data_IF_382802702233
#
_entry.id   IF_382802702233
#
_cell.length_a   1.000
_cell.length_b   1.000
_cell.length_c   1.000
_cell.angle_alpha   90.00
_cell.angle_beta   90.00
_cell.angle_gamma   90.00
#
_symmetry.space_group_name_H-M   'P 1'
#
loop_
_entity.id
_entity.type
_entity.pdbx_description
1 polymer ?
#
# COMPACT_ATOMS: atom_id res chain seq x y z
N UNK A 1 25.85 3.53 10.28
CA UNK A 1 24.52 3.06 10.82
C UNK A 1 23.47 2.87 9.83
N UNK A 2 23.19 1.92 9.16
CA UNK A 2 21.85 1.87 7.95
C UNK A 2 20.56 2.05 9.00
N UNK A 3 20.00 2.80 8.46
CA UNK A 3 18.53 3.51 8.33
C UNK A 3 17.60 3.17 7.42
N UNK A 4 16.69 2.84 8.41
CA UNK A 4 15.23 2.28 8.03
C UNK A 4 14.11 3.01 8.03
N UNK A 5 13.16 3.15 7.17
CA UNK A 5 12.14 4.04 7.28
C UNK A 5 11.07 2.95 7.40
N UNK A 6 9.98 3.02 8.10
CA UNK A 6 8.67 2.24 7.96
C UNK A 6 7.35 2.87 7.29
N UNK A 7 6.78 2.63 6.90
CA UNK A 7 4.91 3.45 6.42
C UNK A 7 4.11 2.14 6.80
N UNK A 8 3.40 2.72 8.04
CA UNK A 8 2.72 1.92 8.44
C UNK A 8 0.82 2.25 7.78
N UNK A 9 -0.03 1.22 7.64
CA UNK A 9 -1.19 1.56 7.49
C UNK A 9 -2.35 0.78 7.83
N UNK A 10 -3.54 0.97 7.94
CA UNK A 10 -4.45 0.20 8.21
C UNK A 10 -5.46 0.04 7.14
N UNK A 11 -6.36 -1.07 7.44
CA UNK A 11 -7.59 -1.36 6.54
C UNK A 11 -8.36 -2.41 7.52
N UNK A 12 -9.76 -2.10 7.36
CA UNK A 12 -10.82 -2.85 7.89
C UNK A 12 -11.73 -2.56 9.12
N UNK A 13 -11.02 -1.29 9.81
CA UNK A 13 -11.64 -0.83 11.01
C UNK A 13 -12.34 0.63 10.32
N UNK A 14 -13.81 0.16 10.80
CA UNK A 14 -15.04 1.22 10.14
C UNK A 14 -15.00 2.02 11.66
N UNK A 15 -14.53 2.03 12.81
CA UNK A 15 -14.83 2.77 14.01
C UNK A 15 -15.95 1.65 14.57
N UNK A 16 -16.62 2.49 15.95
CA UNK A 16 -17.80 2.18 16.27
C UNK A 16 -18.87 1.61 15.56
N UNK A 17 -19.58 0.61 16.01
CA UNK A 17 -21.24 0.23 15.50
C UNK A 17 -21.17 -0.92 14.03
N UNK A 18 -20.24 -1.93 14.49
CA UNK A 18 -19.98 -2.84 14.11
C UNK A 18 -20.56 -3.21 12.29
N UNK A 19 -19.38 -2.43 11.74
CA UNK A 19 -19.91 -2.09 10.18
C UNK A 19 -18.07 -2.68 9.55
N UNK A 20 -17.74 -3.36 10.78
CA UNK A 20 -15.95 -3.66 9.97
C UNK A 20 -16.06 -4.84 9.40
N UNK A 21 -14.94 -4.66 8.27
CA UNK A 21 -14.97 -5.82 7.72
C UNK A 21 -13.92 -7.17 8.68
N UNK A 22 -14.29 -8.72 8.08
CA UNK A 22 -14.15 -9.86 8.89
C UNK A 22 -12.66 -9.59 8.98
N UNK A 23 -11.15 -9.31 7.81
CA UNK A 23 -10.36 -9.04 8.21
C UNK A 23 -10.17 -7.65 8.51
N UNK A 24 -9.09 -7.35 9.88
CA UNK A 24 -8.31 -5.63 10.25
C UNK A 24 -6.86 -5.97 9.60
N UNK A 25 -6.39 -5.25 9.39
CA UNK A 25 -5.32 -5.51 8.65
C UNK A 25 -3.96 -4.11 9.13
N UNK A 26 -3.20 -4.29 9.31
CA UNK A 26 -1.98 -3.10 9.81
C UNK A 26 -0.75 -4.18 8.46
N UNK A 27 -0.39 -3.04 7.84
CA UNK A 27 0.63 -3.07 6.51
C UNK A 27 1.82 -2.27 7.44
N UNK A 28 3.37 -3.00 7.18
CA UNK A 28 4.06 -1.71 6.93
C UNK A 28 4.70 -1.96 6.25
N UNK A 29 5.00 -1.31 5.24
CA UNK A 29 5.97 -1.06 4.28
C UNK A 29 7.68 -0.58 4.72
N UNK A 30 8.60 -1.20 4.55
CA UNK A 30 9.84 -1.00 5.20
C UNK A 30 11.00 -1.32 4.03
N UNK A 31 11.69 0.14 4.16
CA UNK A 31 12.64 0.81 3.07
C UNK A 31 13.84 1.02 3.83
N UNK A 32 14.52 0.74 2.59
CA UNK A 32 15.95 1.53 3.50
C UNK A 32 16.15 2.93 3.15
N UNK A 33 16.88 4.05 3.56
CA UNK A 33 17.38 5.00 3.42
C UNK A 33 17.04 5.56 1.69
N UNK A 34 17.86 4.95 0.82
CA UNK A 34 17.91 4.67 0.19
C UNK A 34 16.67 4.63 -1.12
N UNK A 35 15.92 3.40 -0.74
CA UNK A 35 15.01 3.06 -1.41
C UNK A 35 13.70 4.12 -0.94
N UNK A 36 13.67 4.51 0.34
CA UNK A 36 12.49 5.36 0.74
C UNK A 36 12.38 6.83 0.03
N UNK A 37 14.15 7.48 -0.47
CA UNK A 37 14.35 8.60 -1.43
C UNK A 37 13.41 7.96 -2.54
N UNK A 38 13.30 6.96 -3.28
CA UNK A 38 13.15 6.47 -4.43
C UNK A 38 11.56 6.33 -4.88
N UNK A 39 10.54 6.17 -3.51
CA UNK A 39 9.29 6.14 -3.21
C UNK A 39 8.27 6.61 -3.96
N UNK A 40 8.63 8.44 -4.43
CA UNK A 40 8.36 9.46 -4.87
C UNK A 40 8.13 9.61 -6.22
N UNK A 41 9.06 8.95 -6.70
CA UNK A 41 9.50 8.92 -8.39
C UNK A 41 8.66 7.18 -8.84
N UNK A 42 8.98 6.70 -7.98
CA UNK A 42 7.91 5.20 -8.04
C UNK A 42 6.61 5.50 -8.53
N UNK A 43 6.09 6.23 -7.03
CA UNK A 43 4.81 6.70 -7.46
C UNK A 43 4.20 7.43 -8.61
N UNK A 44 5.23 8.18 -9.17
CA UNK A 44 5.12 8.95 -10.50
C UNK A 44 5.28 8.73 -11.76
N UNK A 45 5.99 7.23 -11.81
CA UNK A 45 5.95 6.36 -12.36
C UNK A 45 4.81 5.05 -12.61
N UNK A 46 4.55 5.16 -12.13
CA UNK A 46 3.08 4.23 -11.58
C UNK A 46 1.99 4.94 -12.37
N UNK A 47 2.20 6.12 -12.29
CA UNK A 47 0.56 7.16 -12.54
C UNK A 47 1.00 7.18 -13.79
N UNK A 48 1.91 7.33 -14.75
CA UNK A 48 2.25 7.43 -16.43
C UNK A 48 2.16 5.90 -17.01
N UNK A 49 2.39 4.95 -16.03
CA UNK A 49 2.25 3.62 -16.46
C UNK A 49 1.10 3.67 -16.74
N UNK A 50 -0.26 3.75 -15.87
CA UNK A 50 -1.58 3.91 -16.06
C UNK A 50 -2.27 4.94 -16.60
N UNK A 51 -1.54 5.70 -17.53
CA UNK A 51 -2.14 6.59 -17.95
C UNK A 51 -3.32 7.97 -16.97
N UNK A 52 -2.65 8.05 -15.52
CA UNK A 52 -3.60 8.19 -14.48
C UNK A 52 -2.54 10.31 -14.79
N UNK A 53 -3.61 11.09 -14.81
CA UNK A 53 -3.19 12.27 -15.09
C UNK A 53 -2.12 12.66 -13.60
N UNK A 54 -1.52 13.79 -13.47
CA UNK A 54 -0.40 14.01 -12.69
C UNK A 54 -1.00 14.53 -11.57
N UNK A 55 -1.68 14.85 -11.45
CA UNK A 55 -2.70 15.85 -10.52
C UNK A 55 -3.65 15.27 -9.70
N UNK A 56 -3.89 14.03 -10.37
CA UNK A 56 -5.02 12.61 -9.99
C UNK A 56 -4.38 11.89 -8.68
N UNK A 57 -5.47 11.90 -7.91
CA UNK A 57 -4.68 11.06 -6.58
C UNK A 57 -5.39 9.20 -6.99
N UNK A 58 -3.78 8.64 -6.80
CA UNK A 58 -4.61 7.07 -7.12
C UNK A 58 -4.94 6.41 -6.13
N UNK A 59 -6.50 6.13 -6.37
CA UNK A 59 -7.80 5.34 -5.71
C UNK A 59 -7.75 4.01 -6.37
N UNK A 60 -6.95 2.77 -4.90
CA UNK A 60 -7.32 1.19 -5.99
C UNK A 60 -8.52 1.02 -6.42
N UNK A 61 -9.72 1.22 -5.66
CA UNK A 61 -11.06 0.76 -6.08
C UNK A 61 -11.17 1.32 -7.45
N UNK A 62 -11.16 2.47 -7.69
CA UNK A 62 -11.24 2.96 -9.54
C UNK A 62 -10.63 2.50 -10.37
N UNK A 63 -9.27 1.45 -9.98
CA UNK A 63 -8.32 0.69 -10.95
C UNK A 63 -9.09 -0.31 -11.85
N UNK A 64 -8.75 -0.47 -12.95
CA UNK A 64 -9.08 -1.51 -13.71
C UNK A 64 -7.94 -2.46 -13.08
N UNK A 65 -8.71 -3.92 -13.91
CA UNK A 65 -7.85 -5.38 -13.16
C UNK A 65 -6.20 -5.03 -14.04
N UNK A 66 -6.52 -4.43 -15.73
CA UNK A 66 -4.72 -4.48 -16.22
C UNK A 66 -4.10 -3.09 -15.40
N UNK A 67 -5.08 -1.92 -14.96
CA UNK A 67 -4.12 -1.05 -14.24
C UNK A 67 -3.82 -1.41 -12.71
N UNK A 68 -4.37 -2.35 -11.85
CA UNK A 68 -4.34 -3.09 -11.07
C UNK A 68 -2.41 -3.70 -11.04
N UNK A 69 -3.15 -4.67 -12.35
CA UNK A 69 -1.31 -5.25 -12.04
C UNK A 69 -0.14 -4.41 -12.53
N UNK A 70 -0.19 -3.65 -13.79
CA UNK A 70 0.69 -2.63 -14.07
C UNK A 70 1.12 -2.05 -12.21
N UNK A 71 0.33 -1.59 -11.68
CA UNK A 71 0.69 -1.20 -10.39
C UNK A 71 1.45 -1.85 -9.89
N UNK A 72 1.25 -3.22 -9.42
CA UNK A 72 1.82 -4.20 -8.74
C UNK A 72 3.10 -4.78 -9.23
N UNK A 73 2.86 -4.99 -10.55
CA UNK A 73 4.63 -5.23 -11.44
C UNK A 73 5.65 -4.16 -11.23
N UNK A 74 5.62 -2.90 -11.37
CA UNK A 74 6.25 -1.55 -11.09
C UNK A 74 6.40 -1.54 -9.48
N UNK A 75 5.54 -2.01 -8.24
CA UNK A 75 6.36 -1.89 -6.99
C UNK A 75 6.75 -3.47 -6.60
N UNK A 76 6.66 -4.32 -7.80
CA UNK A 76 7.69 -5.54 -7.55
C UNK A 76 8.92 -5.67 -7.80
N UNK A 77 9.27 -4.35 -8.72
CA UNK A 77 10.93 -4.09 -8.74
C UNK A 77 11.77 -3.52 -8.01
N UNK A 78 11.03 -3.29 -6.72
CA UNK A 78 11.42 -2.32 -5.86
C UNK A 78 12.00 -3.24 -4.73
N UNK A 79 13.14 -2.62 -3.91
CA UNK A 79 13.62 -3.65 -3.09
C UNK A 79 13.32 -2.86 -1.47
N UNK A 80 12.00 -3.19 -1.34
CA UNK A 80 11.34 -3.34 -0.07
C UNK A 80 10.84 -4.06 0.71
N UNK A 81 10.13 -4.47 2.06
CA UNK A 81 9.81 -5.71 2.50
C UNK A 81 8.12 -4.73 3.26
N UNK A 82 7.89 -5.95 2.66
CA UNK A 82 6.17 -5.78 3.58
C UNK A 82 6.00 -6.84 4.22
N UNK A 83 5.03 -6.07 5.72
CA UNK A 83 4.91 -6.81 6.59
C UNK A 83 3.59 -6.43 7.12
N UNK A 84 2.76 -7.53 7.00
CA UNK A 84 0.83 -7.71 7.37
C UNK A 84 0.59 -8.41 8.67
N UNK A 85 0.05 -7.75 9.63
CA UNK A 85 -0.29 -8.40 10.28
C UNK A 85 -2.02 -8.60 10.17
N UNK A 86 -2.95 -9.30 10.13
CA UNK A 86 -4.35 -9.97 10.11
C UNK A 86 -5.12 -10.22 11.37
N UNK A 87 -5.67 -9.75 11.64
CA UNK A 87 -6.67 -10.07 13.05
C UNK A 87 -8.35 -10.63 12.46
N UNK A 88 -8.30 -11.31 12.59
CA UNK A 88 -10.01 -11.83 12.77
C UNK A 88 -11.00 -11.15 13.31
N UNK A 89 -11.47 -10.26 13.20
CA UNK A 89 -12.24 -9.55 13.92
C UNK A 89 -13.32 -10.17 14.70
N UNK A 90 -13.95 -11.09 14.11
CA UNK A 90 -15.11 -12.26 14.24
C UNK A 90 -14.81 -12.80 15.41
N UNK A 91 -13.86 -13.40 15.63
CA UNK A 91 -13.13 -14.29 16.51
C UNK A 91 -12.28 -13.97 17.55
N UNK A 92 -12.10 -12.77 17.69
CA UNK A 92 -11.30 -11.93 18.84
C UNK A 92 -12.02 -12.69 20.16
N UNK A 93 -11.04 -13.19 21.11
CA UNK A 93 -11.11 -13.71 22.85
C UNK A 93 -10.66 -12.48 23.48
#
# INVERSE_FOLDING_TARGET
>A
MTEFYAYIDKSGDEGTGGKGTKWFVITALIASHEEATTLGSTYHRIKQRINLGANKILHWSELSHPRRKAVIEELATRNFTICSVLVDTQHQD
#
